data_IF_141845428716
#
_entry.id   IF_141845428716
#
_cell.length_a   1.000
_cell.length_b   1.000
_cell.length_c   1.000
_cell.angle_alpha   90.00
_cell.angle_beta   90.00
_cell.angle_gamma   90.00
#
_symmetry.space_group_name_H-M   'P 1'
#
loop_
_entity.id
_entity.type
_entity.pdbx_description
1 polymer ?
#
# COMPACT_ATOMS: atom_id res chain seq x y z
N UNK A 1 9.20 7.44 5.27
CA UNK A 1 9.52 6.29 6.03
C UNK A 1 8.72 5.27 5.45
N UNK A 2 9.02 4.10 5.47
CA UNK A 2 7.83 2.75 5.53
C UNK A 2 8.42 1.83 6.53
N UNK A 3 7.19 1.33 7.08
CA UNK A 3 7.14 0.58 8.17
C UNK A 3 6.50 -0.59 7.88
N UNK A 4 6.63 -2.19 8.61
CA UNK A 4 6.08 -3.16 8.26
C UNK A 4 4.29 -2.65 8.52
N UNK A 5 3.68 -2.04 9.72
CA UNK A 5 2.62 -1.72 10.29
C UNK A 5 2.42 -0.26 10.73
N UNK A 6 1.73 0.67 10.06
CA UNK A 6 1.59 2.37 10.94
C UNK A 6 1.04 1.66 11.94
N UNK A 7 0.98 1.87 13.35
CA UNK A 7 0.70 2.38 14.17
C UNK A 7 1.03 3.15 15.59
N UNK A 8 0.13 3.97 16.55
CA UNK A 8 0.34 5.04 17.25
C UNK A 8 1.70 5.34 17.80
N UNK A 9 1.97 3.85 18.48
CA UNK A 9 3.09 4.06 19.17
C UNK A 9 4.57 4.47 18.26
N UNK A 10 4.02 3.69 16.90
CA UNK A 10 5.42 4.06 15.66
C UNK A 10 5.66 4.88 15.46
N UNK A 11 4.10 5.44 15.43
CA UNK A 11 3.76 7.23 14.53
C UNK A 11 4.61 7.69 15.58
N UNK A 12 4.25 8.42 16.88
CA UNK A 12 5.00 8.82 18.09
C UNK A 12 6.66 8.62 18.05
N UNK A 13 6.79 7.32 17.94
CA UNK A 13 8.54 7.33 17.91
C UNK A 13 8.85 7.84 17.19
N UNK A 14 8.96 7.44 16.04
CA UNK A 14 9.26 8.18 14.54
C UNK A 14 9.32 9.68 14.81
N UNK A 15 8.23 9.85 14.83
CA UNK A 15 7.71 11.36 15.53
C UNK A 15 8.87 12.05 16.43
N UNK A 16 9.22 11.64 17.36
CA UNK A 16 9.89 11.89 18.64
C UNK A 16 11.64 11.72 17.96
N UNK A 17 11.44 10.85 17.23
CA UNK A 17 12.71 10.95 16.81
C UNK A 17 13.44 12.00 15.56
N UNK A 18 12.62 11.97 14.68
CA UNK A 18 12.62 13.45 14.21
C UNK A 18 12.19 14.58 14.94
N UNK A 19 12.21 14.72 15.42
CA UNK A 19 12.22 16.02 16.50
C UNK A 19 13.37 16.24 16.92
N UNK A 20 14.34 14.88 17.74
CA UNK A 20 15.23 15.17 18.47
C UNK A 20 16.03 15.24 17.24
N UNK A 21 16.50 15.20 16.18
CA UNK A 21 17.49 15.53 14.92
C UNK A 21 17.08 16.80 14.42
N UNK A 22 16.26 17.77 14.88
CA UNK A 22 16.71 19.02 14.86
C UNK A 22 15.75 19.48 13.63
N UNK A 23 14.71 18.34 13.03
CA UNK A 23 14.64 18.37 11.49
C UNK A 23 13.03 19.63 11.75
N UNK A 24 12.85 20.22 12.29
CA UNK A 24 11.52 21.39 12.48
C UNK A 24 10.97 21.70 11.22
N UNK A 25 11.14 21.63 10.13
CA UNK A 25 10.38 22.14 8.57
C UNK A 25 10.55 20.85 7.82
N UNK A 26 10.83 19.52 8.49
CA UNK A 26 10.59 18.19 7.68
C UNK A 26 8.99 17.77 7.83
N UNK A 27 8.06 17.76 6.30
CA UNK A 27 7.37 17.14 6.67
C UNK A 27 7.65 15.72 6.66
N UNK A 28 7.03 15.03 7.81
CA UNK A 28 7.08 13.36 7.48
C UNK A 28 6.18 12.52 7.15
N UNK A 29 6.37 11.76 6.37
CA UNK A 29 5.49 10.87 6.05
C UNK A 29 5.84 9.29 6.50
N UNK A 30 4.57 8.80 6.85
CA UNK A 30 4.92 7.27 7.39
C UNK A 30 4.23 6.44 6.62
N UNK A 31 4.02 5.51 6.11
CA UNK A 31 3.68 4.55 5.32
C UNK A 31 3.78 2.90 5.45
N UNK A 32 2.74 2.60 5.50
CA UNK A 32 2.79 1.08 5.69
C UNK A 32 3.73 0.10 3.96
N UNK A 33 3.50 -0.82 4.49
CA UNK A 33 4.82 -1.39 3.42
C UNK A 33 3.58 -2.28 2.22
N UNK A 34 2.54 -2.47 2.78
CA UNK A 34 1.56 -2.54 1.25
C UNK A 34 0.88 -1.00 0.65
N UNK A 35 1.23 -0.44 1.43
CA UNK A 35 0.86 1.04 0.66
C UNK A 35 2.19 1.52 -0.60
N UNK A 36 3.58 1.49 0.31
CA UNK A 36 5.33 1.71 -0.18
C UNK A 36 5.09 0.60 -1.51
N UNK A 37 4.28 -0.52 -1.17
CA UNK A 37 4.31 -1.17 -2.58
C UNK A 37 3.17 -0.80 -3.93
N UNK A 38 2.48 0.04 -3.40
CA UNK A 38 1.05 0.42 -3.96
C UNK A 38 2.30 1.53 -5.03
N UNK A 39 2.92 2.27 -4.40
CA UNK A 39 3.25 3.25 -4.97
C UNK A 39 4.59 3.39 -5.57
N UNK A 40 5.23 2.38 -4.96
CA UNK A 40 5.89 1.58 -6.14
C UNK A 40 5.62 1.17 -7.50
N UNK A 41 4.37 0.24 -7.42
CA UNK A 41 3.92 0.06 -8.78
C UNK A 41 3.46 0.85 -9.56
N UNK A 42 2.42 1.78 -9.23
CA UNK A 42 1.76 2.93 -10.04
C UNK A 42 3.35 4.18 -10.65
N UNK A 43 4.81 3.80 -9.75
CA UNK A 43 5.32 4.39 -10.49
C UNK A 43 6.36 3.91 -11.49
N UNK A 44 6.31 2.40 -12.20
CA UNK A 44 6.47 1.53 -12.86
C UNK A 44 5.77 1.74 -14.27
N UNK A 45 6.60 1.33 -15.51
CA UNK A 45 6.32 1.24 -16.60
C UNK A 45 4.50 0.40 -16.29
N UNK A 46 3.94 0.52 -16.92
CA UNK A 46 1.98 0.07 -16.87
C UNK A 46 2.63 -1.35 -17.35
N UNK A 47 2.94 -1.89 -18.52
CA UNK A 47 3.50 -3.47 -18.78
C UNK A 47 3.68 -4.22 -17.68
N UNK A 48 4.33 -3.70 -16.72
CA UNK A 48 4.79 -4.21 -15.32
C UNK A 48 3.62 -4.51 -14.22
N UNK A 49 2.48 -3.80 -14.13
CA UNK A 49 1.37 -3.81 -13.65
C UNK A 49 0.06 -3.38 -14.68
N UNK A 50 -0.32 -4.17 -15.76
CA UNK A 50 -1.15 -4.91 -16.27
C UNK A 50 -2.14 -5.51 -15.82
N UNK A 51 -1.76 -6.61 -15.08
CA UNK A 51 -2.29 -7.43 -14.38
C UNK A 51 -2.38 -7.76 -12.41
N UNK A 52 -2.48 -8.66 -12.02
CA UNK A 52 -1.65 -8.38 -10.80
C UNK A 52 -0.46 -8.63 -10.74
N UNK A 53 0.09 -8.18 -9.62
CA UNK A 53 1.74 -7.89 -9.52
C UNK A 53 2.06 -8.48 -8.24
N UNK A 54 3.02 -9.66 -7.55
CA UNK A 54 3.42 -10.13 -6.56
C UNK A 54 4.28 -9.55 -6.33
N UNK A 55 4.69 -9.91 -4.70
CA UNK A 55 5.82 -9.21 -4.13
C UNK A 55 5.55 -10.41 -2.96
N UNK A 56 7.05 -11.38 -3.18
CA UNK A 56 7.48 -12.13 -2.17
C UNK A 56 8.60 -11.48 -1.21
N UNK A 57 8.57 -11.14 -0.23
CA UNK A 57 9.23 -11.19 1.12
C UNK A 57 9.96 -11.95 1.84
N UNK A 58 11.26 -12.16 1.28
CA UNK A 58 11.92 -13.46 2.27
C UNK A 58 12.98 -13.16 3.62
N UNK A 59 12.46 -12.48 4.88
CA UNK A 59 13.07 -12.18 5.62
C UNK A 59 13.25 -13.06 7.05
N UNK A 60 14.66 -13.15 7.01
CA UNK A 60 14.61 -14.23 8.21
C UNK A 60 14.38 -15.87 7.95
N UNK A 61 13.31 -16.23 8.90
CA UNK A 61 12.93 -17.66 8.27
C UNK A 61 11.23 -17.52 7.68
N UNK A 62 11.24 -16.26 7.29
CA UNK A 62 9.78 -16.05 7.02
C UNK A 62 9.52 -15.47 5.55
N UNK A 63 8.25 -15.74 5.07
CA UNK A 63 8.23 -15.48 3.86
C UNK A 63 6.95 -14.72 3.74
N UNK A 64 6.92 -13.84 3.37
CA UNK A 64 5.60 -12.70 3.57
C UNK A 64 5.15 -12.35 1.98
N UNK A 65 3.59 -12.30 1.40
CA UNK A 65 3.20 -12.11 0.42
C UNK A 65 2.51 -11.02 0.46
N UNK A 66 2.59 -10.01 -0.80
CA UNK A 66 1.67 -9.15 -0.89
C UNK A 66 1.33 -8.58 -2.50
N UNK A 67 -0.09 -9.14 -2.55
CA UNK A 67 -0.90 -9.20 -4.02
C UNK A 67 -1.16 -7.80 -4.30
N UNK A 68 -0.83 -7.26 -5.47
CA UNK A 68 -1.26 -5.70 -6.11
C UNK A 68 -2.15 -6.35 -6.85
N UNK A 69 -3.43 -5.60 -6.78
CA UNK A 69 -4.88 -5.72 -8.35
C UNK A 69 -4.95 -4.04 -7.93
N UNK A 70 -5.65 -4.20 -9.31
CA UNK A 70 -5.89 -2.63 -10.29
C UNK A 70 -7.18 -2.72 -10.89
N UNK A 71 -8.61 -2.14 -10.05
CA UNK A 71 -9.48 -2.07 -10.29
C UNK A 71 -9.82 -1.03 -10.95
N UNK A 72 -9.84 -1.26 -12.68
CA UNK A 72 -9.57 -0.31 -13.82
C UNK A 72 -10.73 -0.26 -14.23
N UNK A 73 -12.24 -0.45 -13.89
CA UNK A 73 -13.30 -0.18 -13.90
C UNK A 73 -13.60 1.22 -13.21
N UNK A 74 -13.06 2.27 -12.57
CA UNK A 74 -13.52 3.03 -11.14
C UNK A 74 -12.33 3.91 -11.90
N UNK A 75 -13.23 4.97 -11.84
CA UNK A 75 -12.18 6.78 -11.33
C UNK A 75 -12.44 7.68 -10.62
N UNK A 76 -10.98 7.51 -9.52
CA UNK A 76 -10.09 7.04 -9.66
C UNK A 76 -10.10 5.86 -9.71
N UNK A 77 -8.75 4.71 -10.64
CA UNK A 77 -8.77 3.40 -10.49
C UNK A 77 -8.38 2.84 -8.86
N UNK A 78 -9.30 2.09 -8.23
CA UNK A 78 -9.03 1.84 -7.38
C UNK A 78 -7.79 -0.10 -7.10
N UNK A 79 -6.80 0.49 -6.50
CA UNK A 79 -6.14 -0.45 -6.21
C UNK A 79 -6.07 -0.80 -4.54
N UNK A 80 -5.13 -1.91 -4.60
CA UNK A 80 -5.65 -2.80 -3.47
C UNK A 80 -3.85 -3.45 -2.96
N UNK A 81 -4.25 -3.89 -2.06
CA UNK A 81 -2.65 -4.83 -1.92
C UNK A 81 -3.33 -5.85 -0.52
N UNK A 82 -3.63 -7.35 -0.88
CA UNK A 82 -3.63 -8.29 -0.22
C UNK A 82 -2.08 -8.45 0.36
N UNK A 83 -2.31 -8.72 2.03
CA UNK A 83 -1.48 -9.45 2.49
C UNK A 83 -1.48 -10.83 3.18
N UNK A 84 -1.34 -12.42 2.43
CA UNK A 84 -1.12 -13.22 3.53
C UNK A 84 -0.04 -13.81 4.35
N UNK A 85 -0.35 -14.26 4.92
CA UNK A 85 -0.05 -14.92 6.53
C UNK A 85 1.60 -15.14 6.43
N UNK A 86 2.39 -14.41 7.51
CA UNK A 86 3.73 -15.16 7.40
C UNK A 86 4.10 -16.70 7.20
N UNK A 87 4.06 -17.02 6.32
CA UNK A 87 4.58 -18.33 6.81
C UNK A 87 6.39 -18.77 6.90
N UNK A 88 6.15 -19.65 7.97
CA UNK A 88 7.86 -19.58 8.32
C UNK A 88 8.49 -21.02 7.60
N UNK A 89 9.38 -20.60 7.08
CA UNK A 89 10.54 -21.20 6.05
C UNK A 89 11.49 -21.36 6.25
N UNK A 90 12.01 -22.60 6.95
CA UNK A 90 13.04 -22.87 7.96
C UNK A 90 14.10 -22.92 6.52
N UNK A 91 15.22 -21.61 6.87
CA UNK A 91 16.56 -21.41 6.32
C UNK A 91 17.27 -23.26 6.42
N UNK A 92 17.98 -23.27 5.39
CA UNK A 92 18.72 -24.50 4.98
C UNK A 92 17.69 -25.61 4.82
N UNK A 93 17.10 -25.76 5.01
CA UNK A 93 16.16 -27.05 4.33
C UNK A 93 16.57 -27.40 2.51
N UNK A 94 17.02 -28.91 2.74
CA UNK A 94 17.61 -29.55 1.14
C UNK A 94 16.50 -29.39 0.10
N UNK A 95 15.24 -28.97 1.01
CA UNK A 95 13.92 -29.37 0.40
C UNK A 95 13.13 -27.77 0.06
N UNK A 96 14.44 -26.70 0.21
CA UNK A 96 13.74 -25.33 0.59
C UNK A 96 12.94 -24.49 -1.06
N UNK A 97 13.84 -24.51 -2.10
CA UNK A 97 13.08 -24.79 -3.37
C UNK A 97 12.17 -25.32 -3.81
N UNK A 98 11.64 -26.41 -3.28
CA UNK A 98 10.39 -27.38 -3.47
C UNK A 98 9.08 -26.87 -2.80
N UNK A 99 9.65 -25.88 -1.36
CA UNK A 99 8.86 -25.93 -0.47
C UNK A 99 8.47 -24.21 -0.74
N UNK A 100 9.30 -23.27 -1.60
CA UNK A 100 9.39 -22.24 -2.03
C UNK A 100 8.12 -22.37 -3.30
N UNK A 101 8.54 -22.94 -4.31
CA UNK A 101 7.59 -23.62 -5.29
C UNK A 101 6.46 -23.63 -5.38
N UNK A 102 5.76 -24.68 -4.13
CA UNK A 102 4.78 -25.02 -3.52
C UNK A 102 3.83 -24.04 -3.05
N UNK A 103 4.58 -23.13 -2.52
CA UNK A 103 3.71 -21.79 -1.83
C UNK A 103 3.17 -21.04 -3.05
N UNK A 104 4.51 -21.02 -3.93
CA UNK A 104 4.35 -20.25 -5.39
C UNK A 104 3.07 -20.48 -6.39
N UNK A 105 2.93 -21.77 -6.41
CA UNK A 105 1.82 -22.01 -6.92
C UNK A 105 0.54 -22.07 -6.35
N UNK A 106 0.49 -21.91 -5.12
CA UNK A 106 -1.18 -22.19 -4.21
C UNK A 106 -1.24 -20.51 -4.24
N UNK A 107 -0.25 -19.70 -4.08
CA UNK A 107 -0.13 -18.25 -3.85
C UNK A 107 -0.43 -17.90 -5.30
N UNK A 108 -0.46 -18.01 -6.11
CA UNK A 108 -0.45 -17.72 -7.91
C UNK A 108 -1.83 -18.26 -8.54
N UNK A 109 -2.08 -19.22 -8.11
CA UNK A 109 -3.53 -20.28 -8.47
C UNK A 109 -3.41 -19.81 -10.21
N UNK A 110 -4.90 -19.58 -10.29
CA UNK A 110 -5.31 -18.98 -11.60
C UNK A 110 -5.34 -17.47 -11.55
N UNK A 111 -4.83 -16.91 -11.06
CA UNK A 111 -4.63 -15.11 -10.88
C UNK A 111 -3.59 -15.29 -12.28
N UNK A 112 -4.13 -13.80 -12.88
CA UNK A 112 -3.20 -13.51 -13.94
C UNK A 112 -2.04 -12.77 -13.23
N UNK A 113 -1.17 -12.77 -13.31
CA UNK A 113 0.27 -12.31 -12.58
C UNK A 113 1.50 -11.85 -13.47
N UNK A 114 1.37 -10.30 -13.89
CA UNK A 114 2.24 -10.04 -14.77
C UNK A 114 3.73 -9.94 -14.30
N UNK A 115 4.18 -9.44 -12.95
CA UNK A 115 5.08 -9.55 -12.43
C UNK A 115 5.33 -9.86 -11.10
N UNK A 116 6.46 -10.25 -10.75
CA UNK A 116 6.97 -11.08 -9.54
C UNK A 116 7.76 -10.59 -8.97
N UNK A 117 8.06 -9.35 -7.98
CA UNK A 117 9.39 -9.25 -7.23
C UNK A 117 9.80 -9.85 -5.62
N UNK A 118 11.40 -10.53 -5.83
CA UNK A 118 11.72 -11.25 -4.93
C UNK A 118 12.85 -10.24 -4.07
N UNK A 119 12.51 -10.11 -2.96
CA UNK A 119 13.35 -8.95 -1.89
C UNK A 119 13.27 -9.59 -0.49
N UNK A 120 14.26 -9.21 0.58
CA UNK A 120 14.91 -9.81 1.20
C UNK A 120 16.31 -10.61 1.28
N UNK A 121 16.53 -11.07 1.95
CA UNK A 121 17.86 -11.61 2.77
C UNK A 121 17.70 -13.19 2.04
N UNK A 122 16.75 -13.93 2.39
CA UNK A 122 16.54 -15.44 2.18
C UNK A 122 16.20 -15.48 0.65
N UNK A 123 16.53 -14.58 -0.22
CA UNK A 123 16.61 -14.97 -1.58
C UNK A 123 18.02 -14.86 -2.05
N UNK A 124 19.20 -14.26 -0.65
CA UNK A 124 21.15 -14.80 -1.52
C UNK A 124 20.96 -16.03 -1.42
N UNK A 125 21.95 -16.01 -2.59
CA UNK A 125 22.11 -17.68 -3.26
C UNK A 125 21.33 -17.75 -4.37
N UNK A 126 21.58 -19.43 -4.82
CA UNK A 126 21.30 -19.60 -6.03
C UNK A 126 19.96 -20.79 -5.81
N UNK A 127 19.68 -21.17 -4.57
CA UNK A 127 18.51 -22.41 -4.33
C UNK A 127 17.55 -22.28 -4.94
N UNK A 128 16.60 -20.98 -5.50
CA UNK A 128 15.65 -20.77 -5.93
C UNK A 128 15.24 -21.28 -7.13
N UNK A 129 16.23 -22.54 -7.91
CA UNK A 129 15.98 -22.37 -9.15
C UNK A 129 14.94 -22.98 -10.11
N UNK A 130 14.31 -23.97 -9.32
CA UNK A 130 13.01 -24.21 -10.00
C UNK A 130 11.90 -23.47 -9.81
N UNK A 131 11.56 -22.49 -8.59
CA UNK A 131 10.84 -21.79 -8.50
C UNK A 131 11.26 -20.82 -9.46
N UNK A 132 12.61 -20.55 -9.87
CA UNK A 132 12.77 -19.20 -10.70
C UNK A 132 11.84 -19.41 -11.56
N UNK A 133 12.52 -20.60 -12.17
CA UNK A 133 12.08 -20.91 -13.76
C UNK A 133 10.50 -21.00 -13.81
N UNK A 134 9.76 -21.40 -12.72
CA UNK A 134 8.19 -21.11 -12.86
C UNK A 134 7.93 -20.02 -12.94
N UNK A 135 8.53 -19.46 -11.92
CA UNK A 135 8.02 -17.68 -11.68
C UNK A 135 7.96 -17.03 -13.15
N UNK A 136 9.06 -17.39 -13.65
CA UNK A 136 9.66 -16.47 -15.26
C UNK A 136 8.66 -17.07 -16.19
N UNK A 137 7.91 -17.99 -16.18
CA UNK A 137 6.91 -18.48 -17.15
C UNK A 137 5.75 -17.50 -17.13
N UNK A 138 5.84 -16.81 -18.62
CA UNK A 138 5.06 -15.99 -19.02
C UNK A 138 4.83 -14.38 -18.00
N UNK A 139 5.53 -14.56 -17.01
CA UNK A 139 5.99 -13.16 -15.83
C UNK A 139 7.33 -12.31 -16.06
N UNK A 140 7.20 -11.18 -15.79
CA UNK A 140 8.68 -10.79 -15.24
C UNK A 140 8.89 -10.91 -13.58
N UNK A 141 10.07 -11.22 -13.29
CA UNK A 141 10.80 -11.38 -12.38
C UNK A 141 12.02 -10.53 -11.60
N UNK A 142 12.21 -9.75 -10.86
CA UNK A 142 12.78 -8.82 -10.72
C UNK A 142 13.70 -9.58 -8.63
N UNK A 143 14.74 -9.09 -9.00
CA UNK A 143 15.12 -9.35 -7.43
C UNK A 143 15.89 -8.11 -6.64
N UNK A 144 15.90 -7.71 -5.90
CA UNK A 144 16.10 -6.31 -5.00
C UNK A 144 15.61 -6.10 -3.77
N UNK A 145 16.61 -5.27 -2.96
CA UNK A 145 16.37 -5.04 -1.57
C UNK A 145 15.79 -3.88 -1.37
N UNK A 146 15.36 -2.86 -1.86
CA UNK A 146 14.73 -1.53 -1.72
C UNK A 146 13.75 -1.19 -1.74
N UNK A 147 12.80 -1.79 -2.38
CA UNK A 147 11.72 -1.94 -2.90
C UNK A 147 10.58 -0.75 -2.14
N UNK A 148 10.55 -1.11 -0.80
CA UNK A 148 10.02 -0.17 -0.02
C UNK A 148 10.22 1.17 0.48
N UNK A 149 11.75 1.25 0.40
CA UNK A 149 12.10 2.25 0.78
C UNK A 149 12.19 3.33 -0.53
N UNK A 150 12.03 2.77 -1.87
CA UNK A 150 11.67 3.18 -3.25
C UNK A 150 9.73 3.61 -3.34
N UNK A 151 9.67 3.13 -3.01
CA UNK A 151 7.65 2.96 -2.60
C UNK A 151 7.61 4.82 -1.62
N UNK A 152 8.36 4.16 -1.09
CA UNK A 152 8.15 5.93 0.66
C UNK A 152 8.73 6.81 -0.21
N UNK A 153 9.93 6.90 -0.65
CA UNK A 153 10.19 8.37 -1.72
C UNK A 153 9.34 8.05 -2.52
N UNK A 154 8.78 7.57 -3.57
CA UNK A 154 7.52 7.44 -4.29
C UNK A 154 6.50 8.27 -3.83
N UNK A 155 6.01 7.96 -2.74
CA UNK A 155 4.62 8.51 -2.02
C UNK A 155 4.90 9.87 -1.48
N UNK A 156 6.03 9.81 -0.86
CA UNK A 156 6.44 11.76 -0.66
C UNK A 156 6.73 12.48 -1.53
N UNK A 157 7.27 11.80 -2.69
CA UNK A 157 6.92 12.91 -3.63
C UNK A 157 5.86 13.09 -4.59
N UNK A 158 5.31 12.20 -4.77
CA UNK A 158 3.76 12.29 -5.56
C UNK A 158 2.89 13.07 -4.40
N UNK A 159 2.72 13.29 -3.24
CA UNK A 159 2.38 14.10 -2.58
C UNK A 159 2.67 15.11 -2.13
N UNK A 160 3.87 15.44 -2.77
CA UNK A 160 4.23 16.75 -2.97
C UNK A 160 4.41 17.35 -4.00
N UNK A 161 3.88 16.94 -5.13
CA UNK A 161 3.85 17.28 -6.77
C UNK A 161 2.51 16.93 -6.97
N UNK A 162 1.63 18.71 -7.49
CA UNK A 162 0.40 18.93 -7.87
C UNK A 162 -0.04 17.94 -9.13
N UNK A 163 -1.03 17.03 -9.65
CA UNK A 163 -0.61 16.65 -10.99
C UNK A 163 -0.37 15.60 -11.42
N UNK A 164 0.24 14.72 -10.01
CA UNK A 164 1.16 13.98 -9.77
C UNK A 164 0.04 12.35 -10.17
N UNK A 165 1.03 11.30 -10.88
CA UNK A 165 0.44 10.01 -11.45
C UNK A 165 -0.57 9.77 -10.29
N UNK A 166 -0.42 9.60 -9.54
CA UNK A 166 -1.15 9.29 -7.92
C UNK A 166 -2.88 9.55 -7.95
N UNK A 167 -2.94 10.85 -8.56
CA UNK A 167 -4.29 11.48 -8.60
C UNK A 167 -5.17 10.46 -9.58
N UNK A 168 -4.71 9.84 -10.62
CA UNK A 168 -5.77 8.93 -10.85
C UNK A 168 -5.69 7.47 -10.33
N UNK A 169 -5.30 7.34 -8.96
CA UNK A 169 -5.48 6.15 -8.68
C UNK A 169 -5.97 6.17 -6.74
N UNK A 170 -6.79 5.32 -6.56
CA UNK A 170 -6.60 5.47 -5.07
C UNK A 170 -6.62 4.45 -4.43
N UNK A 171 -5.48 4.08 -3.49
CA UNK A 171 -5.40 2.68 -2.63
C UNK A 171 -6.25 2.26 -1.10
N UNK A 172 -6.78 1.39 -1.16
CA UNK A 172 -8.04 1.18 -0.46
C UNK A 172 -7.15 -0.01 0.18
N UNK A 173 -5.89 0.38 1.16
CA UNK A 173 -5.42 -0.87 1.87
C UNK A 173 -6.17 -0.94 3.13
N UNK A 174 -5.73 -1.64 4.01
CA UNK A 174 -6.46 -1.53 6.21
C UNK A 174 -6.12 -0.34 7.00
N UNK A 175 -5.25 0.38 6.42
CA UNK A 175 -4.94 1.48 7.04
C UNK A 175 -5.87 2.64 6.44
N UNK A 176 -6.74 2.60 5.23
CA UNK A 176 -7.32 3.67 4.90
C UNK A 176 -8.62 3.58 4.71
N UNK A 177 -9.39 4.94 5.23
CA UNK A 177 -10.89 4.97 4.70
C UNK A 177 -11.45 4.56 3.65
N UNK A 178 -12.62 3.75 3.62
CA UNK A 178 -13.14 2.87 3.14
C UNK A 178 -13.85 3.22 2.30
N UNK A 179 -14.81 4.37 2.50
CA UNK A 179 -15.67 5.26 2.12
C UNK A 179 -15.51 6.94 2.39
N UNK A 180 -15.98 7.81 1.66
CA UNK A 180 -15.99 9.39 1.56
C UNK A 180 -17.14 9.48 2.86
N UNK A 181 -16.86 10.64 3.69
CA UNK A 181 -17.37 11.26 4.87
C UNK A 181 -17.50 12.86 4.23
N UNK A 182 -19.11 13.18 4.29
CA UNK A 182 -19.54 14.42 3.93
C UNK A 182 -20.53 14.50 4.94
N UNK A 183 -20.87 16.34 5.09
CA UNK A 183 -22.03 16.60 6.08
C UNK A 183 -22.90 16.94 4.80
N UNK A 184 -23.95 16.83 5.04
CA UNK A 184 -25.07 17.27 4.70
C UNK A 184 -25.56 18.83 5.12
N UNK A 185 -25.32 19.40 4.00
CA UNK A 185 -25.63 21.42 4.57
C UNK A 185 -26.56 21.63 3.70
N UNK A 186 -26.93 23.25 4.13
CA UNK A 186 -27.37 23.91 3.28
C UNK A 186 -26.83 25.15 2.88
N UNK A 187 -26.12 25.24 1.89
CA UNK A 187 -25.15 26.39 1.27
C UNK A 187 -26.28 27.26 0.17
N UNK A 188 -26.29 28.60 0.83
CA UNK A 188 -26.79 29.71 0.12
C UNK A 188 -28.34 29.38 -0.55
N UNK A 189 -29.00 28.93 0.95
CA UNK A 189 -30.49 28.40 0.06
C UNK A 189 -30.77 27.28 -0.73
N UNK A 190 -29.40 26.49 -0.90
CA UNK A 190 -29.48 24.80 -1.60
C UNK A 190 -28.87 24.07 -0.82
N UNK A 191 -29.65 22.98 -0.67
CA UNK A 191 -29.23 21.78 -0.14
C UNK A 191 -27.83 21.24 -0.69
N UNK A 192 -26.95 20.71 0.10
CA UNK A 192 -26.13 20.12 -0.86
C UNK A 192 -24.80 19.12 0.33
N UNK A 193 -23.76 18.68 -0.07
CA UNK A 193 -22.79 17.63 0.39
C UNK A 193 -21.67 18.64 0.42
N UNK A 194 -21.09 18.73 1.90
CA UNK A 194 -19.94 18.94 2.21
C UNK A 194 -18.78 18.13 2.38
N UNK A 195 -17.68 17.80 1.68
CA UNK A 195 -17.07 16.68 1.44
C UNK A 195 -16.29 17.03 2.99
N UNK A 196 -16.03 16.36 3.41
CA UNK A 196 -14.88 16.31 5.03
C UNK A 196 -13.91 15.44 4.71
N UNK A 197 -13.86 14.22 4.34
CA UNK A 197 -12.71 12.94 4.53
C UNK A 197 -13.06 12.41 3.21
N UNK A 198 -12.03 12.00 2.38
CA UNK A 198 -11.79 11.05 0.83
C UNK A 198 -11.57 9.61 1.51
N UNK A 199 -12.44 8.47 0.82
CA UNK A 199 -11.89 7.50 0.87
C UNK A 199 -10.19 7.58 0.04
N UNK A 200 -9.96 6.49 0.92
CA UNK A 200 -8.16 6.36 0.46
C UNK A 200 -7.17 7.29 1.62
N UNK A 201 -7.89 8.12 2.32
CA UNK A 201 -7.32 8.76 3.18
C UNK A 201 -6.86 8.12 4.43
N UNK A 202 -5.18 7.80 4.84
CA UNK A 202 -5.21 7.16 5.81
C UNK A 202 -5.74 7.48 7.17
N UNK A 203 -5.68 6.62 8.01
CA UNK A 203 -6.62 7.41 9.19
C UNK A 203 -6.29 7.92 10.08
N UNK A 204 -5.26 7.82 10.14
CA UNK A 204 -3.86 8.45 11.37
C UNK A 204 -4.07 10.14 10.31
N UNK A 205 -4.14 10.59 9.82
CA UNK A 205 -3.96 11.41 8.56
C UNK A 205 -5.51 12.49 8.33
N UNK A 206 -6.43 11.44 8.63
CA UNK A 206 -7.60 11.51 8.72
C UNK A 206 -8.29 12.62 9.64
N UNK A 207 -8.40 14.24 9.43
CA UNK A 207 -8.97 15.08 10.21
C UNK A 207 -9.34 15.96 9.41
N UNK A 208 -10.86 16.46 9.75
CA UNK A 208 -11.46 17.67 9.28
C UNK A 208 -12.21 18.59 10.55
N UNK A 209 -11.62 19.81 9.98
CA UNK A 209 -12.45 20.76 10.95
C UNK A 209 -13.12 21.91 10.20
N UNK A 210 -14.52 21.73 10.62
CA UNK A 210 -15.60 22.85 10.20
C UNK A 210 -16.66 23.38 10.80
N UNK A 211 -16.42 25.18 10.82
CA UNK A 211 -17.49 25.40 11.43
C UNK A 211 -18.84 25.49 10.97
N UNK A 212 -19.78 25.41 11.13
CA UNK A 212 -21.76 25.09 10.92
C UNK A 212 -22.39 26.25 11.70
N UNK A 213 -23.67 26.48 11.00
CA UNK A 213 -24.93 26.64 12.23
C UNK A 213 -25.84 25.70 12.03
N UNK A 214 -26.25 25.54 13.33
CA UNK A 214 -27.33 24.18 13.10
C UNK A 214 -28.60 24.97 13.54
N UNK A 215 -29.53 24.46 12.33
CA UNK A 215 -31.09 24.81 12.59
C UNK A 215 -31.63 24.73 13.57
N UNK A 216 -32.74 24.33 13.58
CA UNK A 216 -33.76 24.25 14.91
C UNK A 216 -33.99 22.85 15.80
N UNK A 217 -33.09 22.03 15.28
CA UNK A 217 -32.10 20.58 15.95
C UNK A 217 -31.09 20.85 16.20
N UNK A 218 -30.85 20.74 16.95
CA UNK A 218 -29.60 20.49 17.52
C UNK A 218 -28.60 19.00 17.30
N UNK A 219 -28.90 18.74 15.97
CA UNK A 219 -28.20 17.35 15.40
C UNK A 219 -27.74 18.19 13.53
N UNK A 220 -27.18 16.93 13.28
CA UNK A 220 -26.26 16.94 11.78
C UNK A 220 -25.84 15.93 11.65
N UNK A 221 -26.31 15.34 10.18
CA UNK A 221 -26.38 14.23 9.84
C UNK A 221 -25.02 14.41 8.79
N UNK A 222 -24.05 12.78 9.15
CA UNK A 222 -23.17 12.86 8.18
C UNK A 222 -23.42 11.65 7.27
N UNK A 223 -22.88 11.53 6.15
CA UNK A 223 -23.34 10.44 5.08
C UNK A 223 -21.97 10.21 4.63
N UNK A 224 -22.44 8.85 4.49
CA UNK A 224 -21.03 7.87 4.38
C UNK A 224 -21.12 7.08 2.75
N UNK A 225 -20.83 7.09 2.09
CA UNK A 225 -20.35 6.77 0.48
C UNK A 225 -19.23 5.88 0.01
#
# INVERSE_FOLDING_TARGET
>A
FSVPEVSVPILSAVTDAVGMLGLKNASLFLIGRAESFFYYNICQPEELWKQDVLLCDFSGTFLHTLLFTANRKTSPVACFVEEADWKEVAAGREDLDQCFLETMKAVIGDRNISCVYLIGEGFLGEWYQESLRFLCQERRVFLGNNLYSKGACYAARQRMTPGSVSEGYVFLGKDMLKANISLYVEKRGQDSFHPLLDAGTNWYDAKAEIDFLLEEENRFSLRIT
#
